data_IF_059765743623
#
_entry.id   IF_059765743623
#
_cell.length_a   1.000
_cell.length_b   1.000
_cell.length_c   1.000
_cell.angle_alpha   90.00
_cell.angle_beta   90.00
_cell.angle_gamma   90.00
#
_symmetry.space_group_name_H-M   'P 1'
#
loop_
_entity.id
_entity.type
_entity.pdbx_description
1 polymer ?
#
# COMPACT_ATOMS: atom_id res chain seq x y z
N UNK A 1 -1.06 -31.96 -36.60
CA UNK A 1 0.31 -32.95 -36.68
C UNK A 1 0.78 -32.30 -35.23
N UNK A 2 0.61 -31.08 -35.12
CA UNK A 2 0.97 -30.55 -33.34
C UNK A 2 0.86 -30.95 -32.29
N UNK A 3 -0.37 -31.52 -32.04
CA UNK A 3 -0.51 -32.28 -30.67
C UNK A 3 0.16 -33.92 -30.32
N UNK A 4 0.70 -34.22 -31.83
CA UNK A 4 1.59 -35.74 -31.64
C UNK A 4 2.83 -35.39 -30.85
N UNK A 5 3.49 -34.19 -31.23
CA UNK A 5 4.84 -33.92 -30.93
C UNK A 5 4.89 -33.87 -29.51
N UNK A 6 3.83 -33.42 -28.64
CA UNK A 6 4.06 -32.88 -26.62
C UNK A 6 4.16 -34.35 -26.03
N UNK A 7 3.97 -35.57 -26.77
CA UNK A 7 3.91 -36.63 -25.68
C UNK A 7 5.40 -37.66 -25.66
N UNK A 8 6.68 -37.37 -26.29
CA UNK A 8 7.54 -38.09 -26.39
C UNK A 8 8.81 -37.07 -26.10
N UNK A 9 9.14 -37.08 -24.59
CA UNK A 9 10.32 -36.24 -23.91
C UNK A 9 9.92 -35.75 -22.45
N UNK A 10 10.15 -37.46 -21.66
CA UNK A 10 10.33 -36.64 -20.47
C UNK A 10 11.43 -36.67 -19.69
N UNK A 11 12.32 -36.30 -20.42
CA UNK A 11 13.84 -35.40 -20.55
C UNK A 11 14.04 -34.43 -21.32
N UNK A 12 13.81 -33.28 -21.13
CA UNK A 12 14.55 -32.27 -21.53
C UNK A 12 14.54 -31.30 -20.34
N UNK A 13 15.84 -31.20 -19.65
CA UNK A 13 16.84 -30.31 -18.85
C UNK A 13 15.76 -28.79 -18.83
N UNK A 14 15.42 -28.12 -17.77
CA UNK A 14 14.90 -27.10 -17.22
C UNK A 14 15.16 -25.76 -18.74
N UNK A 15 16.67 -25.92 -18.73
CA UNK A 15 17.42 -24.87 -19.46
C UNK A 15 17.28 -25.38 -21.18
N UNK A 16 16.31 -26.28 -21.21
CA UNK A 16 16.13 -26.39 -22.92
C UNK A 16 14.66 -25.69 -22.78
N UNK A 17 13.80 -25.86 -21.86
CA UNK A 17 12.44 -24.73 -21.89
C UNK A 17 12.51 -23.87 -21.44
N UNK A 18 13.76 -23.11 -20.97
CA UNK A 18 14.09 -21.13 -20.96
C UNK A 18 14.50 -21.03 -22.07
N UNK A 19 15.79 -22.03 -23.26
CA UNK A 19 16.21 -21.79 -24.54
C UNK A 19 14.69 -21.49 -25.97
N UNK A 20 13.70 -22.52 -25.51
CA UNK A 20 12.62 -22.47 -26.50
C UNK A 20 11.36 -21.28 -26.06
N UNK A 21 11.44 -20.97 -25.42
CA UNK A 21 10.60 -19.94 -24.43
C UNK A 21 10.87 -18.79 -24.98
N UNK A 22 13.22 -18.34 -24.83
CA UNK A 22 13.12 -17.08 -25.70
C UNK A 22 13.25 -17.12 -27.34
N UNK A 23 13.10 -18.38 -27.72
CA UNK A 23 13.46 -18.48 -28.96
C UNK A 23 11.52 -17.66 -30.00
N UNK A 24 10.76 -18.50 -28.83
CA UNK A 24 9.17 -18.43 -29.09
C UNK A 24 8.46 -16.70 -29.11
N UNK A 25 9.33 -15.37 -27.78
CA UNK A 25 9.28 -14.23 -27.14
C UNK A 25 10.00 -13.91 -28.33
N UNK A 26 9.49 -13.21 -29.18
CA UNK A 26 10.67 -12.90 -30.48
C UNK A 26 11.44 -11.57 -29.78
N UNK A 27 12.75 -11.83 -31.06
CA UNK A 27 13.40 -10.53 -30.06
C UNK A 27 13.66 -9.10 -30.63
N UNK A 28 12.16 -8.62 -30.93
CA UNK A 28 11.63 -7.46 -31.32
C UNK A 28 10.56 -6.85 -31.25
N UNK A 29 10.48 -6.75 -29.38
CA UNK A 29 9.31 -6.13 -29.03
C UNK A 29 10.31 -5.12 -27.58
N UNK A 30 9.57 -3.54 -27.50
CA UNK A 30 10.14 -3.12 -26.39
C UNK A 30 10.57 -4.22 -25.04
N UNK A 31 11.35 -3.74 -24.88
CA UNK A 31 11.65 -5.05 -23.37
C UNK A 31 11.20 -5.35 -22.48
N UNK A 32 10.93 -6.45 -22.42
CA UNK A 32 9.53 -7.18 -21.06
C UNK A 32 9.85 -6.00 -20.19
N UNK A 33 9.04 -5.67 -19.26
CA UNK A 33 9.03 -5.09 -18.22
C UNK A 33 9.11 -5.94 -16.97
N UNK A 34 8.42 -7.70 -17.38
CA UNK A 34 7.96 -8.76 -16.32
C UNK A 34 9.39 -9.37 -16.01
N UNK A 35 9.52 -9.06 -14.57
CA UNK A 35 11.10 -9.55 -13.76
C UNK A 35 10.23 -11.02 -13.05
N UNK A 36 10.91 -11.98 -12.78
CA UNK A 36 10.92 -13.16 -12.22
C UNK A 36 9.31 -13.28 -12.37
N UNK A 37 8.83 -13.78 -11.46
CA UNK A 37 7.50 -14.74 -11.25
C UNK A 37 6.81 -13.49 -11.23
N UNK A 38 6.68 -12.40 -10.89
CA UNK A 38 5.75 -11.45 -9.95
C UNK A 38 5.70 -9.71 -9.82
N UNK A 39 7.03 -9.94 -10.36
CA UNK A 39 7.42 -8.48 -10.11
C UNK A 39 7.41 -7.71 -11.73
N UNK A 40 7.49 -6.98 -11.09
CA UNK A 40 7.19 -5.63 -12.77
C UNK A 40 8.56 -4.53 -12.10
N UNK A 41 9.28 -4.28 -13.55
CA UNK A 41 10.46 -3.30 -13.70
C UNK A 41 9.73 -2.10 -14.50
N UNK A 42 9.79 -0.90 -14.49
CA UNK A 42 8.81 -0.24 -15.66
C UNK A 42 10.62 0.63 -16.22
N UNK A 43 10.49 0.25 -17.54
CA UNK A 43 11.19 0.83 -18.23
C UNK A 43 11.20 2.40 -18.69
N UNK A 44 9.60 2.81 -18.73
CA UNK A 44 9.09 4.06 -18.57
C UNK A 44 9.42 4.49 -17.52
N UNK A 45 10.01 5.83 -17.28
CA UNK A 45 10.04 6.64 -16.47
C UNK A 45 8.48 6.83 -15.56
N UNK A 46 8.58 6.60 -14.15
CA UNK A 46 7.07 6.93 -13.33
C UNK A 46 7.80 7.65 -12.67
N UNK A 47 7.21 8.52 -11.87
CA UNK A 47 7.56 10.08 -10.88
C UNK A 47 6.73 10.09 -10.13
N UNK A 48 6.74 10.27 -8.70
CA UNK A 48 5.74 11.20 -8.11
C UNK A 48 6.23 12.58 -7.53
N UNK A 49 5.13 13.36 -8.58
CA UNK A 49 4.95 14.69 -9.17
C UNK A 49 4.51 15.62 -7.68
N UNK A 50 3.51 15.18 -7.14
CA UNK A 50 2.84 15.77 -5.84
C UNK A 50 2.81 14.53 -5.03
N UNK A 51 2.31 14.96 -3.61
CA UNK A 51 2.13 14.00 -2.67
C UNK A 51 1.82 15.10 -1.13
N UNK A 52 0.38 14.36 -0.74
CA UNK A 52 -0.32 15.59 0.40
C UNK A 52 -0.87 14.04 1.45
N UNK A 53 -0.83 14.74 2.64
CA UNK A 53 -1.42 13.87 3.73
C UNK A 53 -2.51 14.98 4.47
N UNK A 54 -3.50 14.47 4.83
CA UNK A 54 -4.73 15.49 6.17
C UNK A 54 -4.91 14.16 7.14
N UNK A 55 -4.78 14.65 8.15
CA UNK A 55 -5.11 13.69 9.35
C UNK A 55 -5.74 14.37 10.54
N UNK A 56 -6.37 13.54 11.40
CA UNK A 56 -6.83 14.01 12.64
C UNK A 56 -6.08 14.71 13.82
N UNK A 57 -6.94 14.63 14.93
CA UNK A 57 -6.48 15.31 16.03
C UNK A 57 -5.09 14.24 16.76
N UNK A 58 -5.76 13.08 16.28
CA UNK A 58 -4.48 12.17 17.36
C UNK A 58 -3.05 12.05 16.66
N UNK A 59 -3.70 11.89 15.40
CA UNK A 59 -2.69 11.62 14.35
C UNK A 59 -1.11 12.94 14.45
N UNK A 60 -2.13 14.07 14.36
CA UNK A 60 -1.35 15.25 14.51
C UNK A 60 -0.86 15.75 15.50
N UNK A 61 -0.95 15.17 16.87
CA UNK A 61 -0.42 14.97 18.33
C UNK A 61 0.30 13.69 18.31
N UNK A 62 1.01 13.11 17.00
CA UNK A 62 1.52 12.16 17.01
C UNK A 62 3.28 12.16 16.86
N UNK A 63 4.12 11.10 16.65
CA UNK A 63 5.89 11.80 16.38
C UNK A 63 5.90 12.59 15.20
N UNK A 64 4.95 11.91 14.01
CA UNK A 64 4.76 12.81 12.54
C UNK A 64 3.81 14.09 12.32
N UNK A 65 3.32 14.64 13.88
CA UNK A 65 2.30 15.72 13.54
C UNK A 65 3.46 16.67 13.21
N UNK A 66 4.08 17.47 13.01
CA UNK A 66 4.48 18.52 12.11
C UNK A 66 5.16 18.28 10.73
N UNK A 67 5.11 17.15 10.42
CA UNK A 67 5.08 16.56 8.93
C UNK A 67 3.85 16.64 8.01
N UNK A 68 2.62 16.57 8.84
CA UNK A 68 1.84 16.46 7.71
C UNK A 68 0.98 17.87 7.75
N UNK A 69 0.64 17.73 6.15
CA UNK A 69 0.44 19.00 5.10
C UNK A 69 -0.85 19.46 5.31
N UNK A 70 -1.98 18.83 6.43
CA UNK A 70 -3.17 19.09 6.78
C UNK A 70 -3.27 18.60 8.32
N UNK A 71 -3.55 19.01 8.90
CA UNK A 71 -3.65 18.90 10.01
C UNK A 71 -5.12 19.19 10.59
N UNK A 72 -6.59 18.44 10.90
CA UNK A 72 -7.93 18.94 11.79
C UNK A 72 -7.81 18.43 13.07
N UNK A 73 -8.24 20.16 13.93
CA UNK A 73 -8.54 19.34 15.35
C UNK A 73 -9.61 18.90 15.55
N UNK A 74 -10.58 18.86 14.37
CA UNK A 74 -12.08 18.09 14.43
C UNK A 74 -11.79 16.70 13.73
N UNK A 75 -12.21 15.83 14.50
CA UNK A 75 -12.07 14.68 13.49
C UNK A 75 -13.45 14.56 12.86
N UNK A 76 -14.51 15.38 12.95
CA UNK A 76 -15.58 15.09 12.28
C UNK A 76 -15.04 16.25 10.67
N UNK A 77 -13.85 16.81 10.50
CA UNK A 77 -13.98 18.00 9.51
C UNK A 77 -14.72 18.84 9.29
N UNK A 78 -15.75 19.08 10.26
CA UNK A 78 -16.69 19.94 9.96
C UNK A 78 -18.00 19.04 9.35
N UNK A 79 -17.86 17.75 9.24
CA UNK A 79 -19.02 17.36 8.96
C UNK A 79 -20.28 16.55 9.66
N UNK A 80 -21.33 16.07 9.18
CA UNK A 80 -22.19 15.48 10.06
C UNK A 80 -21.89 14.01 10.77
N UNK A 81 -21.21 13.43 9.56
CA UNK A 81 -20.67 12.01 10.11
C UNK A 81 -19.15 12.12 9.74
N UNK A 82 -18.72 10.69 10.33
CA UNK A 82 -17.64 10.07 10.11
C UNK A 82 -17.20 9.72 8.76
N UNK A 83 -17.76 9.35 7.86
CA UNK A 83 -18.12 8.58 6.58
C UNK A 83 -17.95 10.12 5.57
N UNK A 84 -18.47 11.12 5.75
CA UNK A 84 -17.96 12.53 5.39
C UNK A 84 -17.30 12.85 5.80
N UNK A 85 -16.90 13.04 6.76
CA UNK A 85 -15.31 13.58 7.47
C UNK A 85 -14.46 12.55 6.65
N UNK A 86 -13.94 11.37 6.56
CA UNK A 86 -13.50 10.55 5.94
C UNK A 86 -13.38 10.88 4.18
N UNK A 87 -14.41 11.19 3.27
CA UNK A 87 -14.76 11.84 2.16
C UNK A 87 -14.21 12.94 1.94
N UNK A 88 -14.18 13.97 3.15
CA UNK A 88 -13.59 15.61 2.92
C UNK A 88 -12.10 15.15 2.96
N UNK A 89 -11.81 13.85 3.68
CA UNK A 89 -10.04 14.26 4.12
C UNK A 89 -9.63 13.68 3.03
N UNK A 90 -10.11 12.77 1.83
CA UNK A 90 -9.79 12.25 0.50
C UNK A 90 -9.94 13.64 -0.10
N UNK A 91 -10.40 14.60 -0.39
CA UNK A 91 -11.05 15.24 -1.54
C UNK A 91 -9.94 16.59 -1.24
N UNK A 92 -9.52 17.09 0.11
CA UNK A 92 -8.36 17.99 0.53
C UNK A 92 -7.24 17.13 0.14
N UNK A 93 -7.07 16.17 0.56
CA UNK A 93 -5.79 15.06 -0.22
C UNK A 93 -5.00 15.30 -1.45
N UNK A 94 -6.21 15.01 -2.59
CA UNK A 94 -6.55 14.84 -3.90
C UNK A 94 -6.03 16.66 -4.35
N UNK A 95 -6.61 17.31 -3.85
CA UNK A 95 -6.46 18.60 -4.25
C UNK A 95 -5.27 18.91 -3.78
N UNK A 96 -4.77 19.21 -2.88
CA UNK A 96 -3.60 19.42 -2.22
C UNK A 96 -2.37 18.67 -2.93
N UNK A 97 -2.20 17.50 -2.90
CA UNK A 97 -1.13 16.78 -4.12
C UNK A 97 -0.88 17.41 -5.77
N UNK A 98 -2.46 17.62 -6.17
CA UNK A 98 -2.68 18.29 -7.52
C UNK A 98 -1.76 19.69 -7.51
N UNK A 99 -1.91 20.44 -6.29
CA UNK A 99 -1.55 21.71 -6.38
C UNK A 99 -0.04 21.69 -6.05
N UNK A 100 0.66 20.65 -5.46
CA UNK A 100 2.20 20.32 -5.15
C UNK A 100 2.82 19.99 -6.37
N UNK A 101 2.03 19.24 -7.46
CA UNK A 101 2.89 18.77 -8.51
C UNK A 101 2.40 19.79 -9.79
N UNK A 102 1.70 21.01 -9.17
CA UNK A 102 1.27 22.45 -10.13
C UNK A 102 0.39 21.60 -10.83
N UNK A 103 -0.23 21.12 -11.59
CA UNK A 103 -1.25 20.59 -11.97
C UNK A 103 -2.78 20.88 -11.51
N UNK A 104 -3.48 21.24 -12.69
CA UNK A 104 -4.81 20.80 -12.54
C UNK A 104 -5.38 19.37 -12.14
N UNK A 105 -6.70 18.99 -11.57
CA UNK A 105 -7.27 17.94 -11.57
C UNK A 105 -7.55 17.39 -13.15
N UNK A 106 -8.01 18.43 -14.03
CA UNK A 106 -8.12 18.01 -15.27
C UNK A 106 -7.21 17.11 -16.23
N UNK A 107 -5.88 17.52 -15.38
CA UNK A 107 -5.23 17.08 -15.90
C UNK A 107 -4.78 15.99 -16.10
N UNK A 108 -5.32 15.24 -15.05
CA UNK A 108 -5.48 13.54 -14.52
C UNK A 108 -6.01 12.64 -14.81
N UNK A 109 -5.52 11.71 -15.95
CA UNK A 109 -6.56 11.19 -16.69
C UNK A 109 -7.20 9.77 -16.04
N UNK A 110 -6.95 9.51 -14.88
CA UNK A 110 -7.22 8.08 -14.01
C UNK A 110 -7.21 8.54 -12.74
N UNK A 111 -8.39 8.22 -12.25
CA UNK A 111 -7.80 8.32 -9.96
C UNK A 111 -8.45 6.50 -10.33
N UNK A 112 -7.00 6.10 -8.89
CA UNK A 112 -6.97 4.97 -8.55
C UNK A 112 -7.33 5.07 -7.07
N UNK A 113 -8.40 4.82 -6.09
CA UNK A 113 -8.52 5.21 -5.05
C UNK A 113 -9.87 3.93 -4.33
N UNK A 114 -9.21 4.39 -2.87
CA UNK A 114 -10.29 3.47 -2.22
C UNK A 114 -10.25 3.81 -0.74
N UNK A 115 -11.02 2.99 0.09
CA UNK A 115 -10.97 3.14 1.70
C UNK A 115 -11.48 1.67 2.45
N UNK A 116 -11.68 1.73 3.53
CA UNK A 116 -11.68 0.37 4.14
C UNK A 116 -13.44 -0.27 4.40
N UNK A 117 -14.24 1.57 3.90
CA UNK A 117 -16.10 1.04 4.29
C UNK A 117 -16.54 0.25 2.94
N UNK A 118 -17.49 -0.34 3.37
CA UNK A 118 -18.31 -0.89 2.03
C UNK A 118 -18.83 -0.36 0.96
N UNK A 119 -18.71 -0.88 0.04
CA UNK A 119 -18.96 -0.43 -0.75
C UNK A 119 -18.03 1.01 -1.40
N UNK A 120 -16.99 1.41 -1.27
CA UNK A 120 -16.08 3.04 -1.19
C UNK A 120 -16.83 3.45 -0.86
N UNK A 121 -17.58 3.91 0.25
CA UNK A 121 -18.44 5.00 0.58
C UNK A 121 -17.70 6.45 0.72
N UNK A 122 -16.87 6.63 1.36
CA UNK A 122 -15.86 7.76 1.61
C UNK A 122 -14.93 8.11 -0.13
N UNK A 123 -14.69 6.90 -0.70
CA UNK A 123 -13.99 7.37 -1.85
C UNK A 123 -14.56 8.24 -2.82
N UNK A 124 -16.18 7.37 -2.68
CA UNK A 124 -17.15 7.25 -4.02
C UNK A 124 -17.43 8.90 -3.87
N UNK A 125 -17.75 9.42 -2.81
CA UNK A 125 -18.69 10.62 -2.06
C UNK A 125 -17.53 11.96 -2.19
N UNK A 126 -15.87 11.74 -1.74
CA UNK A 126 -14.93 12.37 -1.49
C UNK A 126 -14.22 13.08 -2.89
N UNK A 127 -14.35 12.07 -3.72
CA UNK A 127 -13.57 12.30 -4.92
C UNK A 127 -14.32 12.93 -6.37
N UNK A 128 -15.75 12.41 -5.61
CA UNK A 128 -16.87 13.09 -7.41
C UNK A 128 -16.62 14.37 -7.75
N UNK A 129 -16.55 15.19 -7.39
CA UNK A 129 -16.37 16.58 -8.15
C UNK A 129 -14.95 16.68 -8.47
N UNK A 130 -13.89 16.00 -8.24
CA UNK A 130 -12.89 15.78 -9.83
C UNK A 130 -13.45 15.58 -11.01
N UNK A 131 -14.29 15.01 -11.15
CA UNK A 131 -15.58 14.68 -12.37
C UNK A 131 -13.93 13.77 -13.45
N UNK A 132 -13.11 13.21 -12.82
CA UNK A 132 -12.53 12.39 -13.71
C UNK A 132 -12.49 10.56 -13.31
N UNK A 133 -12.38 9.63 -14.47
CA UNK A 133 -12.47 7.88 -14.22
C UNK A 133 -11.69 7.95 -12.95
N UNK A 134 -12.74 6.82 -12.23
CA UNK A 134 -12.23 5.81 -11.12
C UNK A 134 -12.15 4.74 -11.21
N UNK A 135 -10.88 4.39 -10.88
CA UNK A 135 -10.88 3.18 -10.36
C UNK A 135 -10.61 2.38 -8.94
N UNK A 136 -12.18 1.95 -8.42
CA UNK A 136 -12.15 1.83 -7.16
C UNK A 136 -12.00 0.36 -6.91
N UNK A 137 -10.84 0.37 -5.90
CA UNK A 137 -10.29 -0.20 -5.34
C UNK A 137 -10.21 -0.95 -3.85
N UNK A 138 -10.04 -2.21 -3.12
CA UNK A 138 -10.43 -2.72 -2.13
C UNK A 138 -9.59 -3.41 -1.93
N UNK A 139 -8.21 -3.56 -1.24
CA UNK A 139 -7.18 -4.13 -0.72
C UNK A 139 -6.85 -4.17 0.47
N UNK A 140 -8.21 -3.92 1.50
CA UNK A 140 -7.81 -3.76 3.14
C UNK A 140 -6.95 -2.29 2.93
N UNK A 141 -6.32 -2.36 4.27
CA UNK A 141 -5.03 -1.66 4.29
C UNK A 141 -4.07 -1.52 3.14
N UNK A 142 -4.06 -2.43 2.17
CA UNK A 142 -2.95 -2.25 1.43
C UNK A 142 -3.50 -1.48 0.21
N UNK A 143 -4.52 -1.03 -0.08
CA UNK A 143 -4.77 -0.38 -0.88
C UNK A 143 -4.04 0.35 -1.37
N UNK A 144 -3.47 1.14 -0.51
CA UNK A 144 -2.32 1.95 -0.98
C UNK A 144 -1.37 2.05 -1.99
N UNK A 145 -0.73 0.89 -1.49
CA UNK A 145 -0.13 0.57 -2.51
C UNK A 145 -0.40 -0.32 -3.72
N UNK A 146 -1.54 -0.37 -3.62
CA UNK A 146 -2.35 -1.34 -4.98
C UNK A 146 -2.29 -0.25 -5.74
N UNK A 147 -3.55 1.09 -5.26
CA UNK A 147 -3.80 2.13 -6.09
C UNK A 147 -1.91 2.83 -6.26
N UNK A 148 -0.87 2.71 -5.93
CA UNK A 148 -0.20 3.09 -6.39
C UNK A 148 0.47 2.40 -7.88
N UNK A 149 0.34 0.98 -7.66
CA UNK A 149 0.86 -0.01 -8.43
C UNK A 149 -0.15 0.22 -9.31
N UNK A 150 -1.55 0.37 -9.77
CA UNK A 150 -2.02 0.50 -10.86
C UNK A 150 -1.60 1.56 -11.46
N UNK A 151 -1.72 2.81 -10.88
CA UNK A 151 -1.33 4.52 -11.59
C UNK A 151 -0.06 4.08 -11.92
N UNK A 152 0.99 3.88 -11.49
CA UNK A 152 2.28 3.62 -12.02
C UNK A 152 2.62 2.60 -13.23
N UNK A 153 1.47 1.54 -13.34
CA UNK A 153 1.04 0.74 -14.55
C UNK A 153 0.70 1.73 -15.81
N UNK A 154 -0.42 2.24 -15.24
CA UNK A 154 -0.98 3.29 -16.23
C UNK A 154 -0.28 4.20 -16.88
N UNK A 155 0.83 4.77 -16.01
CA UNK A 155 1.79 5.98 -16.63
C UNK A 155 2.69 5.07 -17.90
N UNK A 156 3.37 4.04 -16.62
CA UNK A 156 4.53 3.69 -17.34
C UNK A 156 4.17 2.96 -18.93
N UNK A 157 2.24 2.53 -19.02
CA UNK A 157 2.56 1.61 -19.73
C UNK A 157 1.56 3.03 -21.06
N UNK A 158 1.89 4.32 -21.05
CA UNK A 158 1.52 4.66 -21.75
C UNK A 158 -0.23 5.29 -21.91
N UNK A 159 -0.90 4.90 -20.95
CA UNK A 159 -2.76 5.48 -20.86
C UNK A 159 -2.82 6.57 -20.42
N UNK A 160 -1.88 6.94 -19.36
CA UNK A 160 -2.32 8.35 -18.79
C UNK A 160 -0.63 8.95 -18.59
N UNK A 161 -0.85 10.25 -18.74
CA UNK A 161 0.40 11.28 -18.76
C UNK A 161 0.44 12.05 -17.30
N UNK A 162 -0.53 11.73 -16.21
CA UNK A 162 -0.76 11.97 -15.17
C UNK A 162 -2.10 10.83 -14.86
N UNK A 163 -1.63 10.08 -13.57
CA UNK A 163 -2.51 9.54 -13.04
C UNK A 163 -2.64 9.87 -11.33
N UNK A 164 -3.78 9.82 -10.82
CA UNK A 164 -3.59 9.75 -9.24
C UNK A 164 -3.96 8.45 -8.33
N UNK A 165 -3.05 8.58 -7.68
CA UNK A 165 -3.79 7.49 -6.21
C UNK A 165 -3.90 8.06 -4.84
N UNK A 166 -5.42 7.47 -4.00
CA UNK A 166 -5.59 8.24 -2.88
C UNK A 166 -6.07 7.13 -2.42
N UNK A 167 -6.21 7.38 -0.81
CA UNK A 167 -6.69 6.07 -0.11
C UNK A 167 -7.11 6.83 1.15
N UNK A 168 -7.74 6.64 1.95
CA UNK A 168 -8.15 6.97 3.49
C UNK A 168 -8.78 6.17 4.22
N UNK A 169 -8.08 6.51 5.81
CA UNK A 169 -9.40 5.48 6.43
C UNK A 169 -9.45 6.44 7.83
N UNK A 170 -10.75 6.02 8.79
CA UNK A 170 -11.25 6.82 9.42
C UNK A 170 -11.46 6.09 10.89
N UNK A 171 -10.94 6.14 12.16
CA UNK A 171 -11.37 5.55 13.64
C UNK A 171 -12.50 5.43 13.10
N UNK A 172 -13.09 5.93 13.22
CA UNK A 172 -14.83 5.83 14.13
C UNK A 172 -15.73 5.17 12.93
N UNK A 173 -15.30 5.57 11.47
CA UNK A 173 -15.70 4.79 10.27
C UNK A 173 -15.69 3.26 10.32
N UNK A 174 -14.27 3.00 10.65
CA UNK A 174 -13.28 1.87 10.51
C UNK A 174 -14.11 1.34 11.60
N UNK A 175 -13.55 1.20 12.90
CA UNK A 175 -14.25 0.57 14.11
C UNK A 175 -16.04 0.50 14.14
N UNK A 176 -16.73 1.09 13.35
CA UNK A 176 -18.35 0.84 13.08
C UNK A 176 -18.31 -0.36 12.36
N UNK A 177 -17.45 -0.60 11.32
CA UNK A 177 -17.80 -1.77 10.37
C UNK A 177 -16.92 -2.60 10.49
N UNK A 178 -15.56 -2.73 11.58
CA UNK A 178 -15.38 -4.40 11.73
C UNK A 178 -15.26 -4.56 12.84
N UNK A 179 -15.37 -3.49 13.73
CA UNK A 179 -14.88 -3.95 15.44
C UNK A 179 -16.41 -3.69 16.56
N UNK A 180 -17.28 -4.48 15.63
CA UNK A 180 -18.85 -4.20 16.13
C UNK A 180 -19.08 -4.77 17.47
N UNK A 181 -19.86 -4.61 18.25
CA UNK A 181 -20.00 -3.34 18.90
C UNK A 181 -19.16 -1.93 19.56
N UNK A 182 -19.10 -1.12 18.73
CA UNK A 182 -18.41 0.08 19.29
C UNK A 182 -18.52 0.40 20.61
N UNK A 183 -19.36 -0.50 21.34
CA UNK A 183 -19.83 0.27 23.17
C UNK A 183 -18.65 -0.66 24.00
N UNK A 184 -17.79 -1.51 23.47
CA UNK A 184 -16.75 -2.39 23.86
C UNK A 184 -15.65 -1.67 23.15
N UNK A 185 -15.20 -0.73 22.36
CA UNK A 185 -14.26 -0.58 21.47
C UNK A 185 -13.15 0.19 22.95
N UNK A 186 -13.08 0.48 24.29
CA UNK A 186 -12.20 0.28 25.04
C UNK A 186 -11.34 -0.88 25.40
N UNK A 187 -12.27 -2.20 25.27
CA UNK A 187 -11.63 -3.06 25.69
C UNK A 187 -10.60 -3.92 24.65
N UNK A 188 -9.79 -3.31 24.09
CA UNK A 188 -8.78 -3.88 23.23
C UNK A 188 -7.38 -4.52 23.95
N UNK A 189 -7.39 -5.52 22.97
CA UNK A 189 -6.09 -6.07 23.35
C UNK A 189 -5.05 -5.12 22.69
N UNK A 190 -3.74 -6.18 23.47
CA UNK A 190 -2.69 -5.54 23.57
C UNK A 190 -2.02 -5.64 21.98
N UNK A 191 -2.77 -6.72 21.12
CA UNK A 191 -2.07 -7.32 19.53
C UNK A 191 -2.92 -5.85 18.94
N UNK A 192 -4.24 -5.38 19.06
CA UNK A 192 -5.16 -4.09 18.52
C UNK A 192 -4.62 -3.05 17.52
N UNK A 193 -4.64 -2.88 16.83
CA UNK A 193 -4.31 -1.55 16.13
C UNK A 193 -5.25 -0.41 16.54
N UNK A 194 -4.72 0.86 16.43
CA UNK A 194 -5.65 2.01 15.91
C UNK A 194 -5.86 2.47 14.65
N UNK A 195 -7.02 2.25 14.21
CA UNK A 195 -7.38 2.64 12.87
C UNK A 195 -6.63 4.52 12.29
N UNK A 196 -6.16 4.84 11.77
CA UNK A 196 -5.02 5.91 11.80
C UNK A 196 -6.84 7.11 10.94
N UNK A 197 -6.86 7.94 11.40
CA UNK A 197 -8.19 8.92 11.14
C UNK A 197 -7.18 10.14 9.53
N UNK A 198 -6.55 9.47 8.42
CA UNK A 198 -5.96 10.14 7.68
C UNK A 198 -6.34 10.10 6.03
N UNK A 199 -6.06 10.74 5.65
CA UNK A 199 -6.13 10.33 3.69
C UNK A 199 -4.43 11.02 3.13
N UNK A 200 -3.95 10.07 1.93
CA UNK A 200 -3.13 10.46 1.09
C UNK A 200 -3.29 10.25 -0.20
N UNK A 201 -2.40 11.50 -0.75
CA UNK A 201 -2.84 11.41 -2.36
C UNK A 201 -1.77 11.70 -2.97
N UNK A 202 -1.62 11.16 -4.28
CA UNK A 202 -0.39 11.15 -5.02
C UNK A 202 -0.50 11.24 -6.20
N UNK A 203 0.48 12.18 -7.08
CA UNK A 203 0.05 12.31 -8.56
C UNK A 203 1.55 11.80 -9.11
N UNK A 204 1.04 11.08 -9.86
CA UNK A 204 2.25 10.47 -10.97
C UNK A 204 2.35 10.94 -12.00
N UNK A 205 3.39 11.24 -12.85
CA UNK A 205 3.68 11.23 -13.69
C UNK A 205 5.12 10.66 -14.34
N UNK A 206 5.14 11.40 -15.95
CA UNK A 206 6.11 10.59 -16.48
C UNK A 206 7.33 11.59 -16.71
N UNK A 207 7.34 12.85 -15.68
CA UNK A 207 8.33 14.46 -15.98
C UNK A 207 7.80 14.64 -14.61
N UNK A 208 8.98 15.66 -14.02
CA UNK A 208 8.97 16.61 -12.87
C UNK A 208 8.50 16.06 -11.64
N UNK A 209 9.10 14.49 -11.35
CA UNK A 209 8.96 14.04 -9.78
C UNK A 209 10.17 14.18 -9.12
N UNK A 210 10.18 14.20 -7.98
CA UNK A 210 11.35 13.96 -6.77
C UNK A 210 11.52 12.46 -6.54
N UNK A 211 10.88 11.43 -6.51
CA UNK A 211 10.87 10.34 -6.38
C UNK A 211 10.52 9.41 -7.29
N UNK A 212 11.26 8.41 -7.77
CA UNK A 212 10.92 7.40 -8.51
C UNK A 212 10.07 6.44 -8.33
N UNK A 213 9.37 5.56 -8.86
CA UNK A 213 8.53 4.18 -8.83
C UNK A 213 9.61 3.62 -10.06
N UNK A 214 10.44 2.27 -9.74
CA UNK A 214 11.09 2.05 -9.84
C UNK A 214 10.98 0.86 -10.53
N UNK A 215 9.77 -0.02 -9.50
CA UNK A 215 9.32 -0.95 -9.84
C UNK A 215 7.96 -1.63 -9.22
N UNK A 216 7.32 -2.52 -9.02
CA UNK A 216 6.53 -3.18 -8.07
C UNK A 216 6.31 -4.79 -8.07
N UNK A 217 5.65 -5.17 -7.24
CA UNK A 217 5.67 -6.15 -6.91
C UNK A 217 4.04 -6.49 -6.28
N UNK A 218 3.04 -7.02 -7.24
CA UNK A 218 1.60 -7.07 -7.00
C UNK A 218 2.01 -8.48 -5.84
N UNK A 219 0.93 -8.54 -4.66
CA UNK A 219 0.68 -9.49 -4.21
C UNK A 219 -0.39 -10.53 -4.23
N UNK A 220 -0.08 -11.70 -3.41
CA UNK A 220 -0.76 -12.53 -3.82
C UNK A 220 -2.15 -12.57 -1.80
N UNK A 221 -3.03 -13.43 -2.18
CA UNK A 221 -3.90 -13.25 -1.40
C UNK A 221 -3.06 -14.64 -0.27
N UNK A 222 -3.11 -13.88 1.24
CA UNK A 222 -2.24 -15.83 1.68
C UNK A 222 -2.86 -16.09 2.76
N UNK A 223 -3.89 -17.14 2.90
CA UNK A 223 -4.17 -17.47 4.33
C UNK A 223 -3.65 -18.36 5.34
N UNK A 224 -3.95 -18.18 6.57
CA UNK A 224 -2.77 -19.24 7.43
C UNK A 224 -4.28 -19.51 8.22
N UNK A 225 -5.21 -19.32 7.88
CA UNK A 225 -6.32 -19.81 8.99
C UNK A 225 -6.15 -19.05 10.41
N UNK A 226 -5.76 -17.62 10.50
CA UNK A 226 -6.38 -17.04 11.52
C UNK A 226 -7.68 -16.22 11.61
N UNK A 227 -8.23 -16.07 12.31
CA UNK A 227 -9.47 -16.02 12.73
C UNK A 227 -9.56 -14.42 13.94
N UNK A 228 -8.64 -13.89 14.24
CA UNK A 228 -8.73 -13.51 15.50
C UNK A 228 -8.88 -11.99 14.53
N UNK A 229 -10.02 -11.52 14.41
CA UNK A 229 -10.32 -9.81 14.10
C UNK A 229 -9.44 -8.54 14.81
N UNK A 230 -9.04 -8.82 15.96
CA UNK A 230 -8.09 -7.86 16.99
C UNK A 230 -6.81 -8.41 16.74
N UNK A 231 -6.38 -9.59 15.91
CA UNK A 231 -5.13 -9.55 15.59
C UNK A 231 -4.61 -9.32 14.50
N UNK A 232 -4.94 -8.02 13.44
CA UNK A 232 -4.38 -8.02 12.15
C UNK A 232 -3.10 -7.95 11.99
N UNK A 233 -2.31 -7.59 12.75
CA UNK A 233 -0.92 -7.90 12.58
C UNK A 233 -0.25 -9.61 11.97
N UNK A 234 -1.17 -10.39 12.53
CA UNK A 234 -0.72 -12.22 12.49
C UNK A 234 -1.50 -12.29 11.45
N UNK A 235 -2.50 -11.66 11.09
CA UNK A 235 -3.50 -12.11 9.52
C UNK A 235 -2.43 -11.36 8.38
N UNK A 236 -1.97 -10.86 8.53
CA UNK A 236 -1.23 -9.53 7.35
C UNK A 236 0.39 -10.17 7.29
N UNK A 237 0.70 -10.49 8.54
CA UNK A 237 2.54 -10.99 8.15
C UNK A 237 2.49 -11.90 7.27
N UNK A 238 1.83 -13.02 6.52
CA UNK A 238 1.77 -13.77 6.09
C UNK A 238 2.08 -13.60 4.14
N UNK A 239 1.23 -12.90 4.16
CA UNK A 239 1.31 -12.21 2.86
C UNK A 239 2.28 -11.13 2.79
N UNK A 240 2.99 -10.09 3.50
CA UNK A 240 4.12 -9.18 3.88
C UNK A 240 5.27 -10.47 3.95
N UNK A 241 5.35 -11.26 4.21
CA UNK A 241 6.92 -12.28 3.97
C UNK A 241 6.57 -12.53 2.14
N UNK A 242 5.56 -13.62 2.09
CA UNK A 242 5.66 -13.64 0.64
C UNK A 242 5.96 -12.68 -0.16
N UNK A 243 5.71 -11.73 -0.43
CA UNK A 243 5.35 -10.04 -1.35
C UNK A 243 7.19 -9.85 -1.17
N UNK A 244 7.65 -9.38 0.37
CA UNK A 244 8.82 -9.18 -0.09
C UNK A 244 9.99 -10.18 0.04
N UNK A 245 9.69 -11.19 0.06
CA UNK A 245 10.96 -12.35 -0.42
C UNK A 245 10.51 -12.68 -1.94
N UNK A 246 9.47 -12.49 -2.22
CA UNK A 246 9.31 -12.78 -4.19
C UNK A 246 10.09 -11.28 -4.50
N UNK A 247 9.98 -10.13 -3.94
CA UNK A 247 10.49 -8.81 -4.35
C UNK A 247 12.02 -9.08 -4.19
N UNK A 248 12.54 -9.77 -3.21
CA UNK A 248 14.02 -9.73 -3.71
C UNK A 248 14.54 -11.05 -4.73
N UNK A 249 13.41 -11.90 -4.37
CA UNK A 249 13.83 -12.69 -5.35
C UNK A 249 14.26 -12.83 -7.13
N UNK A 250 12.83 -11.74 -7.28
CA UNK A 250 13.12 -11.53 -8.84
C UNK A 250 13.58 -10.23 -9.25
N UNK A 251 14.04 -9.32 -8.39
CA UNK A 251 15.03 -8.40 -8.64
C UNK A 251 16.85 -8.94 -8.16
N UNK A 252 16.63 -10.14 -7.86
CA UNK A 252 18.06 -10.84 -7.15
C UNK A 252 18.73 -9.61 -6.30
N UNK A 253 17.81 -9.26 -5.50
CA UNK A 253 18.47 -8.12 -4.52
C UNK A 253 18.42 -8.83 -3.11
N UNK A 254 19.60 -8.55 -2.52
CA UNK A 254 19.61 -8.81 -0.87
C UNK A 254 18.85 -7.65 -0.16
N UNK A 255 18.48 -7.67 0.95
CA UNK A 255 17.95 -7.31 1.93
C UNK A 255 18.65 -5.45 1.84
N UNK A 256 20.07 -6.03 2.45
CA UNK A 256 20.79 -4.23 2.27
C UNK A 256 21.03 -3.25 1.16
N UNK A 257 20.25 -3.91 0.04
CA UNK A 257 20.18 -3.21 -1.07
C UNK A 257 19.11 -1.97 -1.14
N UNK A 258 18.03 -2.32 -0.10
CA UNK A 258 17.46 -0.96 0.53
C UNK A 258 17.81 -0.50 1.60
N UNK A 259 17.66 0.81 1.84
CA UNK A 259 18.12 0.96 2.78
C UNK A 259 16.42 1.19 3.82
N UNK A 260 15.67 0.70 3.53
CA UNK A 260 14.70 0.57 4.28
C UNK A 260 13.55 -0.70 3.65
N UNK A 261 12.95 -1.31 4.41
CA UNK A 261 11.83 -2.15 3.94
C UNK A 261 10.44 -1.76 4.72
N UNK A 262 9.14 -1.31 4.45
CA UNK A 262 8.92 -0.43 5.14
C UNK A 262 7.37 -1.22 4.82
N UNK A 263 6.70 -1.68 6.18
CA UNK A 263 5.35 -2.62 5.99
C UNK A 263 4.11 -1.06 6.21
N UNK A 264 2.70 -1.44 6.23
CA UNK A 264 1.98 -0.43 5.99
C UNK A 264 1.59 -0.29 7.97
N UNK A 265 1.26 -1.19 7.88
CA UNK A 265 0.52 -1.24 9.15
C UNK A 265 0.54 -3.06 10.17
N UNK A 266 1.46 -3.59 10.09
CA UNK A 266 1.92 -4.64 10.94
C UNK A 266 1.76 -4.91 12.42
N UNK A 267 1.76 -3.23 12.68
CA UNK A 267 2.66 -2.87 14.11
C UNK A 267 3.33 -4.17 15.04
N UNK A 268 3.65 -3.83 16.23
CA UNK A 268 4.74 -4.66 16.85
C UNK A 268 4.19 -6.13 17.04
N UNK A 269 3.20 -6.60 16.96
CA UNK A 269 2.85 -8.08 17.03
C UNK A 269 3.29 -8.29 15.68
N UNK A 270 2.27 -7.91 14.57
CA UNK A 270 3.13 -8.35 13.47
C UNK A 270 4.49 -8.20 12.62
N UNK A 271 5.10 -7.00 12.88
CA UNK A 271 6.40 -7.17 12.79
C UNK A 271 7.36 -8.34 13.41
N UNK A 272 6.95 -8.67 14.59
CA UNK A 272 7.83 -9.90 15.14
C UNK A 272 7.36 -11.52 14.74
N UNK A 273 6.39 -11.32 14.38
CA UNK A 273 6.14 -12.52 12.84
C UNK A 273 6.30 -12.03 11.60
N UNK A 274 6.35 -10.99 11.44
CA UNK A 274 7.01 -11.17 9.84
C UNK A 274 8.30 -11.31 9.80
N UNK A 275 9.91 -10.57 10.83
CA UNK A 275 10.77 -10.58 11.02
C UNK A 275 11.33 -12.36 10.82
N UNK A 276 10.84 -13.21 11.76
CA UNK A 276 10.87 -14.87 12.08
C UNK A 276 10.34 -15.26 10.57
N UNK A 277 9.42 -14.88 9.99
CA UNK A 277 8.89 -15.74 8.94
C UNK A 277 9.96 -15.57 7.60
N UNK A 278 10.33 -14.38 7.57
CA UNK A 278 11.23 -13.87 6.55
C UNK A 278 12.49 -14.26 6.57
N UNK A 279 12.70 -14.85 8.05
CA UNK A 279 14.48 -15.29 8.07
C UNK A 279 14.13 -16.86 7.91
N UNK A 280 13.05 -17.37 7.96
CA UNK A 280 12.78 -18.74 7.62
C UNK A 280 12.55 -19.13 6.25
N UNK A 281 12.41 -17.85 5.63
CA UNK A 281 13.35 -18.08 3.82
C UNK A 281 14.45 -17.60 3.53
N UNK A 282 15.72 -17.70 4.57
CA UNK A 282 16.55 -17.03 4.21
C UNK A 282 16.98 -15.64 4.10
N UNK A 283 16.28 -14.76 4.31
CA UNK A 283 16.43 -13.44 4.09
C UNK A 283 16.48 -13.05 5.76
N UNK A 284 17.16 -11.99 6.16
CA UNK A 284 17.74 -10.95 6.89
C UNK A 284 16.98 -9.51 6.56
N UNK A 285 15.95 -9.01 7.27
CA UNK A 285 15.57 -7.90 6.88
C UNK A 285 15.35 -6.88 8.40
N UNK A 286 16.43 -7.36 9.57
CA UNK A 286 15.73 -6.61 10.75
C UNK A 286 16.07 -5.53 10.50
N UNK A 287 17.62 -5.25 10.27
CA UNK A 287 18.12 -3.71 9.91
C UNK A 287 17.27 -2.78 9.30
N UNK A 288 16.73 -3.50 7.90
CA UNK A 288 16.35 -2.49 7.25
C UNK A 288 14.46 -2.03 7.74
N UNK A 289 13.91 -2.73 8.64
CA UNK A 289 12.36 -3.25 8.59
C UNK A 289 12.12 -2.01 9.56
N UNK A 290 11.13 -0.94 9.38
CA UNK A 290 10.18 0.12 9.35
C UNK A 290 8.64 -0.58 9.82
N UNK A 291 7.64 -0.08 10.34
CA UNK A 291 6.38 0.27 10.25
C UNK A 291 6.13 1.49 10.27
N UNK A 292 4.64 1.75 9.48
CA UNK A 292 4.03 2.69 9.40
C UNK A 292 3.11 2.87 10.37
N UNK A 293 2.59 2.27 10.55
CA UNK A 293 1.94 1.66 12.31
C UNK A 293 2.36 2.05 13.36
N UNK A 294 3.77 1.74 13.49
CA UNK A 294 4.94 1.70 14.69
C UNK A 294 5.37 3.39 14.69
N UNK A 295 5.17 3.90 13.67
CA UNK A 295 5.89 5.40 13.38
C UNK A 295 5.06 6.38 13.77
N UNK A 296 3.77 6.37 14.06
CA UNK A 296 2.63 7.30 13.55
C UNK A 296 2.48 7.16 14.79
N UNK A 297 2.45 6.56 15.56
CA UNK A 297 2.03 6.94 16.98
C UNK A 297 2.47 6.82 18.01
N UNK A 298 3.18 7.59 19.59
CA UNK A 298 3.46 7.50 20.84
C UNK A 298 2.88 6.32 21.57
N UNK A 299 3.53 5.06 21.44
CA UNK A 299 2.67 3.79 22.69
C UNK A 299 2.40 4.52 23.70
N UNK A 300 3.06 5.06 23.95
CA UNK A 300 3.66 5.26 25.83
C UNK A 300 2.46 6.51 26.06
N UNK A 301 2.08 7.39 24.98
CA UNK A 301 0.90 8.61 25.58
C UNK A 301 -0.26 8.78 24.32
N UNK A 302 0.13 7.68 23.33
CA UNK A 302 -1.72 7.88 22.35
C UNK A 302 -2.25 6.58 22.71
N UNK A 303 -1.91 5.68 23.78
CA UNK A 303 -2.93 4.32 23.85
C UNK A 303 -3.30 3.66 22.64
N UNK A 304 -2.22 3.12 21.66
CA UNK A 304 -2.48 2.87 20.00
C UNK A 304 -1.75 0.95 20.18
N UNK A 305 -1.87 0.48 21.17
CA UNK A 305 -1.38 -0.93 21.88
C UNK A 305 -0.15 -1.36 20.27
N UNK A 306 -0.65 -1.89 19.64
CA UNK A 306 0.17 -2.62 18.59
C UNK A 306 0.60 -1.63 17.70
N UNK A 307 -0.16 -0.33 17.41
CA UNK A 307 0.25 0.48 16.95
C UNK A 307 -1.04 0.89 16.23
N UNK A 308 -0.26 1.86 14.70
CA UNK A 308 -1.29 2.20 13.81
C UNK A 308 -2.09 1.18 12.64
N UNK A 309 -3.01 1.31 12.48
CA UNK A 309 -3.68 0.47 11.21
C UNK A 309 -4.75 1.66 9.92
N UNK A 310 -4.61 0.71 9.05
CA UNK A 310 -5.72 1.20 7.79
C UNK A 310 -5.03 2.18 6.65
N UNK A 311 -5.21 2.03 5.50
CA UNK A 311 -4.53 2.42 4.38
C UNK A 311 -4.40 4.03 4.67
N UNK A 312 -5.24 4.81 5.47
CA UNK A 312 -4.60 6.25 5.55
C UNK A 312 -2.76 5.79 6.80
N UNK A 313 -3.09 4.95 7.16
CA UNK A 313 -1.59 4.73 7.70
C UNK A 313 -0.55 4.87 7.25
N UNK A 314 -0.69 3.96 5.93
CA UNK A 314 0.82 3.41 5.10
C UNK A 314 0.74 5.24 4.17
N UNK A 315 -0.54 5.62 3.50
CA UNK A 315 -0.39 6.95 3.02
C UNK A 315 0.03 7.91 3.53
N UNK A 316 -0.79 8.44 5.00
CA UNK A 316 0.09 9.73 5.25
C UNK A 316 1.24 9.78 5.70
N UNK A 317 1.94 8.51 5.92
CA UNK A 317 3.22 8.01 6.22
C UNK A 317 4.02 7.87 5.25
N UNK A 318 3.99 7.65 4.47
CA UNK A 318 4.34 7.85 2.69
C UNK A 318 4.49 9.47 2.29
N UNK A 319 3.47 10.06 2.33
CA UNK A 319 3.73 11.25 2.42
C UNK A 319 4.57 12.19 3.11
N UNK A 320 4.22 12.43 4.37
CA UNK A 320 4.67 12.99 5.46
C UNK A 320 6.17 12.55 5.85
N UNK A 321 6.44 11.24 5.98
CA UNK A 321 7.82 10.78 6.20
C UNK A 321 8.95 10.20 5.02
N UNK A 322 8.66 9.36 4.18
CA UNK A 322 9.26 8.25 3.34
C UNK A 322 9.73 9.36 2.27
N UNK A 323 8.38 9.91 1.61
CA UNK A 323 8.99 10.54 0.33
C UNK A 323 9.93 11.97 0.56
N UNK A 324 10.18 12.80 1.84
CA UNK A 324 10.76 13.48 1.83
C UNK A 324 11.89 12.74 2.32
N UNK A 325 12.40 11.93 2.88
CA UNK A 325 13.57 11.53 3.45
C UNK A 325 14.25 11.44 1.92
N UNK A 326 13.87 10.17 0.58
CA UNK A 326 14.02 9.89 -0.37
C UNK A 326 14.30 11.40 -1.23
N UNK A 327 13.17 12.74 -1.15
CA UNK A 327 13.65 13.45 -1.72
C UNK A 327 14.85 14.32 -1.22
N UNK A 328 15.24 14.21 0.04
CA UNK A 328 16.43 14.72 0.71
C UNK A 328 17.65 13.65 0.01
N UNK A 329 17.49 12.83 -0.23
CA UNK A 329 18.41 11.69 -0.65
C UNK A 329 18.86 11.02 0.53
N UNK A 330 18.28 11.20 1.83
CA UNK A 330 18.75 10.41 2.90
C UNK A 330 18.60 9.24 2.46
N UNK A 331 17.44 8.77 1.85
CA UNK A 331 17.44 7.26 1.49
C UNK A 331 17.33 7.35 -0.31
N UNK A 332 17.94 6.29 -0.45
CA UNK A 332 17.96 6.06 -1.95
C UNK A 332 17.27 4.83 -2.64
N UNK A 333 17.01 4.15 -1.79
CA UNK A 333 15.58 3.32 -2.10
C UNK A 333 15.27 2.46 -1.02
N UNK A 334 13.57 2.37 -1.41
CA UNK A 334 12.84 1.98 -0.21
C UNK A 334 12.31 0.61 -0.73
N UNK A 335 11.76 -0.22 -0.35
CA UNK A 335 10.37 -0.86 -0.34
C UNK A 335 9.56 -0.79 0.63
N UNK A 336 8.84 0.09 -0.41
CA UNK A 336 7.20 0.60 0.83
C UNK A 336 6.22 -0.62 0.18
N UNK A 337 6.06 -1.64 1.62
CA UNK A 337 5.07 -2.75 1.00
C UNK A 337 3.41 -2.91 2.66
N UNK A 338 2.85 -2.02 2.01
CA UNK A 338 1.20 -1.86 2.61
C UNK A 338 1.02 -3.01 2.41
N UNK A 339 -0.10 -3.70 3.75
CA UNK A 339 -0.17 -4.89 4.08
C UNK A 339 -2.07 -4.74 4.32
N UNK A 340 -2.88 -5.46 4.05
CA UNK A 340 -4.18 -5.58 4.36
C UNK A 340 -4.78 -7.19 5.00
N UNK A 341 -5.27 -6.83 5.66
CA UNK A 341 -6.30 -8.05 6.06
C UNK A 341 -7.59 -8.34 5.59
N UNK A 342 -8.15 -8.89 4.56
CA UNK A 342 -8.83 -9.36 3.98
C UNK A 342 -10.36 -9.24 4.90
N UNK A 343 -10.97 -8.49 5.54
CA UNK A 343 -11.91 -9.19 6.71
C UNK A 343 -13.46 -8.25 6.23
N UNK A 344 -14.23 -9.24 6.01
CA UNK A 344 -16.03 -8.65 6.21
C UNK A 344 -16.21 -8.56 7.22
N UNK A 345 -17.85 -7.98 7.99
CA UNK A 345 -18.48 -8.79 8.45
C UNK A 345 -19.32 -10.28 8.26
N UNK A 346 -19.44 -10.42 7.16
CA UNK A 346 -20.04 -11.16 6.56
C UNK A 346 -19.58 -12.64 6.87
N UNK A 347 -18.39 -12.59 5.85
CA UNK A 347 -17.00 -13.34 6.06
C UNK A 347 -16.42 -14.02 7.81
N UNK A 348 -16.45 -12.77 8.57
CA UNK A 348 -16.07 -13.10 10.34
C UNK A 348 -17.23 -13.66 11.10
N UNK A 349 -18.82 -13.46 10.93
CA UNK A 349 -19.65 -13.98 11.10
C UNK A 349 -20.63 -15.14 10.94
N UNK A 350 -19.66 -16.25 9.90
CA UNK A 350 -19.64 -17.00 8.99
C UNK A 350 -18.67 -18.23 9.60
N UNK A 351 -17.85 -17.19 10.50
CA UNK A 351 -16.81 -18.14 11.14
C UNK A 351 -15.47 -18.69 10.09
N UNK A 352 -15.56 -17.33 8.83
CA UNK A 352 -14.30 -18.02 8.19
C UNK A 352 -13.44 -17.04 8.38
N UNK A 353 -11.85 -17.56 8.02
CA UNK A 353 -10.59 -17.41 8.25
C UNK A 353 -10.85 -15.20 7.55
N UNK A 354 -9.30 -14.83 7.94
CA UNK A 354 -8.98 -13.42 7.71
C UNK A 354 -7.97 -13.83 6.80
N UNK A 355 -7.61 -13.84 5.40
CA UNK A 355 -6.86 -13.73 4.77
C UNK A 355 -5.74 -12.70 4.52
N UNK A 356 -4.85 -12.63 4.48
CA UNK A 356 -3.95 -11.40 4.05
C UNK A 356 -3.77 -11.38 2.51
N UNK A 357 -3.27 -9.89 2.52
CA UNK A 357 -3.10 -9.40 1.78
C UNK A 357 -1.64 -7.81 1.48
N UNK A 358 -0.63 -8.14 0.59
CA UNK A 358 0.56 -7.30 0.67
C UNK A 358 1.10 -6.76 -0.86
N UNK A 359 1.24 -5.72 -1.15
CA UNK A 359 1.64 -4.92 -2.46
C UNK A 359 2.75 -4.00 -2.36
N UNK A 360 4.26 -4.45 -3.07
CA UNK A 360 5.20 -3.52 -2.60
C UNK A 360 5.76 -3.08 -4.06
N UNK A 361 5.97 -1.31 -3.59
CA UNK A 361 6.19 -0.34 -4.74
C UNK A 361 7.87 -0.28 -4.35
N UNK A 362 8.76 -0.60 -4.93
CA UNK A 362 10.20 0.26 -5.44
C UNK A 362 10.11 1.31 -5.14
N UNK A 363 10.73 2.45 -4.77
CA UNK A 363 10.54 4.05 -4.49
C UNK A 363 12.01 4.32 -4.42
N UNK A 364 12.96 5.27 -5.52
CA UNK A 364 13.98 5.43 -5.48
C UNK A 364 14.20 7.04 -5.27
N UNK A 365 15.15 7.43 -4.93
CA UNK A 365 16.05 8.71 -4.81
C UNK A 365 16.67 9.43 -6.56
N UNK A 366 15.88 10.41 -6.81
CA UNK A 366 15.71 11.05 -8.05
C UNK A 366 17.36 12.25 -8.07
#
# INVERSE_FOLDING_TARGET
MLQKKMLLSEEASDDTWRSVWRDFCGKDSMGSQIVGKQSIAFQNAVYIAGSASVVGPKEAAGPLGEWFDVKDGDPLFGKETWEQAESEMQSIALQKAAEKAKLELSEVRFLFGGDLLAQLTATSFGIVEAKRPLFGLYGACSTCAESLTLAAMSVAGGFAEHAAAVTSSHFASAEKEFRFPLGYGSQRPLAATWTVTGSGAFILGTKNGYVRISGVTPGKIVDRGVRDNMNMGACMAPAACDTICQNLLDFEREPQEYDRIITGDLGTVGKEILLQLVKDRGFDIETQYMDCGIEIYNPETQDTHAGGSGCGCAAVTLSAMILPKLRKGSWKRVLFVPTGALLSKVSFNEGQTIPGIAHAVVLEHV
#
